data_IF_800047777567
#
_entry.id   IF_800047777567
#
_cell.length_a   1.000
_cell.length_b   1.000
_cell.length_c   1.000
_cell.angle_alpha   90.00
_cell.angle_beta   90.00
_cell.angle_gamma   90.00
#
_symmetry.space_group_name_H-M   'P 1'
#
loop_
_entity.id
_entity.type
_entity.pdbx_description
1 polymer ?
#
# COMPACT_ATOMS: atom_id res chain seq x y z
N UNK A 1 -68.44 -2.75 41.14
CA UNK A 1 -68.00 -2.97 39.06
C UNK A 1 -66.99 -1.96 39.18
N UNK A 2 -65.24 -2.46 39.22
CA UNK A 2 -64.43 -1.69 38.92
C UNK A 2 -63.32 -2.50 37.54
N UNK A 3 -63.52 -1.95 36.40
CA UNK A 3 -62.84 -2.79 35.59
C UNK A 3 -61.14 -2.25 35.92
N UNK A 4 -60.24 -3.36 36.13
CA UNK A 4 -58.88 -2.85 35.37
C UNK A 4 -58.74 -2.99 34.15
N UNK A 5 -58.26 -1.81 33.77
CA UNK A 5 -57.63 -2.21 32.31
C UNK A 5 -55.90 -2.42 32.36
N UNK A 6 -55.66 -3.48 31.84
CA UNK A 6 -54.28 -4.12 31.36
C UNK A 6 -53.92 -2.81 30.09
N UNK A 7 -52.90 -1.99 30.11
CA UNK A 7 -51.88 -2.10 29.28
C UNK A 7 -50.92 -2.59 28.78
N UNK A 8 -50.48 -3.06 27.61
CA UNK A 8 -49.58 -3.86 27.21
C UNK A 8 -48.19 -3.25 26.81
N UNK A 9 -47.38 -3.57 27.57
CA UNK A 9 -45.60 -3.42 27.40
C UNK A 9 -45.02 -3.94 25.77
N UNK A 10 -45.02 -3.21 25.22
CA UNK A 10 -44.95 -3.82 23.73
C UNK A 10 -43.31 -2.77 23.10
N UNK A 11 -42.55 -2.02 23.68
CA UNK A 11 -41.39 -1.10 23.17
C UNK A 11 -40.56 -1.75 23.41
N UNK A 12 -39.96 -2.45 24.58
CA UNK A 12 -38.67 -2.53 25.07
C UNK A 12 -37.39 -3.35 23.98
N UNK A 13 -38.29 -4.27 22.98
CA UNK A 13 -37.80 -5.42 22.07
C UNK A 13 -37.37 -4.82 20.99
N UNK A 14 -37.38 -3.65 19.53
CA UNK A 14 -37.20 -3.58 18.94
C UNK A 14 -35.82 -2.42 18.96
N UNK A 15 -35.11 -2.31 20.23
CA UNK A 15 -34.19 -1.13 20.05
C UNK A 15 -32.66 -2.26 20.15
N UNK A 16 -32.94 -3.41 21.05
CA UNK A 16 -31.94 -4.75 20.95
C UNK A 16 -31.54 -5.72 19.79
N UNK A 17 -32.06 -5.22 18.51
CA UNK A 17 -32.12 -5.63 17.21
C UNK A 17 -31.24 -5.21 16.20
N UNK A 18 -31.06 -3.44 16.22
CA UNK A 18 -30.32 -2.80 15.52
C UNK A 18 -28.94 -2.53 15.73
N UNK A 19 -28.43 -3.36 16.96
CA UNK A 19 -27.22 -3.19 17.31
C UNK A 19 -25.96 -4.32 16.68
N UNK A 20 -26.81 -5.59 16.38
CA UNK A 20 -25.93 -6.28 15.77
C UNK A 20 -25.63 -6.42 13.83
N UNK A 21 -26.17 -5.51 13.42
CA UNK A 21 -25.56 -5.23 11.77
C UNK A 21 -24.02 -4.32 12.06
N UNK A 22 -23.88 -3.89 12.94
CA UNK A 22 -22.30 -3.25 12.87
C UNK A 22 -20.82 -4.54 12.72
N UNK A 23 -21.26 -5.60 12.92
CA UNK A 23 -20.11 -6.75 12.50
C UNK A 23 -19.87 -7.20 11.64
N UNK A 24 -20.50 -6.52 10.29
CA UNK A 24 -19.65 -7.25 9.15
C UNK A 24 -18.37 -6.80 9.16
N UNK A 25 -17.37 -7.56 8.52
CA UNK A 25 -15.74 -7.61 8.16
C UNK A 25 -16.01 -6.70 7.01
N UNK A 26 -15.84 -5.36 7.31
CA UNK A 26 -15.23 -4.95 6.31
C UNK A 26 -14.17 -4.01 6.67
N UNK A 27 -13.25 -4.40 4.83
CA UNK A 27 -11.99 -3.74 5.12
C UNK A 27 -12.09 -2.73 5.84
N UNK A 28 -10.94 -3.07 6.97
CA UNK A 28 -10.20 -1.83 7.79
C UNK A 28 -9.47 -0.93 7.26
N UNK A 29 -9.38 -1.28 5.88
CA UNK A 29 -8.73 -0.06 4.84
C UNK A 29 -9.64 0.96 4.91
N UNK A 30 -10.79 0.85 4.67
CA UNK A 30 -12.17 1.98 3.92
C UNK A 30 -12.59 2.95 5.59
N UNK A 31 -11.74 2.85 6.97
CA UNK A 31 -11.84 3.56 7.56
C UNK A 31 -11.82 5.36 7.28
N UNK A 32 -12.26 6.19 7.57
CA UNK A 32 -12.06 7.78 7.12
C UNK A 32 -10.66 7.78 7.78
N UNK A 33 -10.15 7.17 8.81
CA UNK A 33 -8.83 7.49 9.30
C UNK A 33 -7.73 6.87 8.74
N UNK A 34 -8.17 5.44 7.83
CA UNK A 34 -7.32 4.54 7.25
C UNK A 34 -6.69 5.16 5.74
N UNK A 35 -7.89 6.00 5.50
CA UNK A 35 -8.05 7.44 3.89
C UNK A 35 -7.24 8.33 4.42
N UNK A 36 -7.38 8.84 5.19
CA UNK A 36 -5.83 10.00 6.21
C UNK A 36 -4.74 9.38 5.83
N UNK A 37 -4.43 8.64 6.28
CA UNK A 37 -3.36 7.49 6.89
C UNK A 37 -2.55 7.38 5.25
N UNK A 38 -3.13 7.17 4.62
CA UNK A 38 -2.82 6.72 3.02
C UNK A 38 -2.30 7.83 2.26
N UNK A 39 -3.13 9.38 2.73
CA UNK A 39 -2.43 10.22 2.09
C UNK A 39 -1.69 11.29 2.67
N UNK A 40 -1.59 10.95 4.10
CA UNK A 40 -0.59 11.99 4.78
C UNK A 40 0.98 10.27 4.52
N UNK A 41 1.21 9.71 4.59
CA UNK A 41 2.54 8.75 4.47
C UNK A 41 2.92 9.36 3.41
N UNK A 42 2.50 8.57 2.12
CA UNK A 42 3.27 9.07 0.49
C UNK A 42 3.48 10.48 0.86
N UNK A 43 3.43 11.78 1.17
CA UNK A 43 3.52 13.26 1.51
C UNK A 43 4.60 13.35 1.96
N UNK A 44 4.89 12.35 3.52
CA UNK A 44 5.87 12.45 4.06
C UNK A 44 6.99 12.17 3.55
N UNK A 45 7.14 10.70 2.64
CA UNK A 45 8.29 9.77 2.35
C UNK A 45 8.42 10.69 1.15
N UNK A 46 7.80 11.33 0.59
CA UNK A 46 7.84 12.59 -0.51
C UNK A 46 9.13 13.46 -0.42
N UNK A 47 8.85 13.98 1.00
CA UNK A 47 9.31 14.98 1.58
C UNK A 47 10.60 14.36 2.23
N UNK A 48 11.12 13.37 2.70
CA UNK A 48 12.33 12.74 2.73
C UNK A 48 13.11 12.34 1.52
N UNK A 49 12.51 12.24 0.60
CA UNK A 49 13.34 12.02 -0.97
C UNK A 49 13.78 13.24 -1.02
N UNK A 50 13.24 14.41 -1.07
CA UNK A 50 14.12 15.71 -0.90
C UNK A 50 15.34 15.82 -0.24
N UNK A 51 15.40 14.92 0.93
CA UNK A 51 16.54 14.92 2.15
C UNK A 51 17.60 14.02 1.30
N UNK A 52 18.96 14.96 0.71
CA UNK A 52 19.65 14.13 0.09
C UNK A 52 20.52 12.68 1.16
N UNK A 53 20.83 12.71 2.43
CA UNK A 53 21.14 11.69 3.40
C UNK A 53 20.11 10.64 3.32
N UNK A 54 19.15 10.81 2.78
CA UNK A 54 18.21 9.13 2.47
C UNK A 54 18.13 9.04 1.42
N UNK A 55 17.73 9.61 0.77
CA UNK A 55 18.25 8.69 -0.65
C UNK A 55 19.23 7.77 -0.92
N UNK A 56 18.94 6.28 -1.56
CA UNK A 56 19.93 5.34 -1.79
C UNK A 56 19.93 5.85 -3.14
N UNK A 57 21.77 5.28 -2.82
CA UNK A 57 22.92 5.76 -3.97
C UNK A 57 22.48 4.72 -4.48
N UNK A 58 22.96 3.63 -4.12
CA UNK A 58 22.90 1.99 -4.52
C UNK A 58 21.76 1.12 -4.67
N UNK A 59 21.34 -0.09 -4.93
CA UNK A 59 20.52 -0.93 -5.29
C UNK A 59 20.50 -1.91 -3.50
N UNK A 60 19.62 -2.11 -3.03
CA UNK A 60 19.91 -3.10 -2.02
C UNK A 60 20.02 -4.19 -2.61
N UNK A 61 20.80 -5.02 -1.33
CA UNK A 61 20.83 -6.62 -1.88
C UNK A 61 19.71 -7.10 -1.44
N UNK A 62 19.18 -8.63 -1.73
CA UNK A 62 18.31 -9.35 -1.04
C UNK A 62 16.85 -9.10 -1.01
N UNK A 63 16.47 -8.08 -2.41
CA UNK A 63 15.16 -7.61 -2.13
C UNK A 63 14.24 -9.22 -2.37
N UNK A 64 12.91 -8.87 -1.69
CA UNK A 64 12.40 -10.38 -1.81
C UNK A 64 11.38 -10.52 -3.58
N UNK A 65 11.48 -11.80 -4.06
CA UNK A 65 10.86 -11.76 -5.12
C UNK A 65 9.75 -10.53 -5.88
N UNK A 66 8.63 -10.58 -4.93
CA UNK A 66 7.67 -9.65 -4.83
C UNK A 66 7.72 -8.88 -3.75
N UNK A 67 7.43 -7.42 -4.31
CA UNK A 67 6.83 -6.45 -2.95
C UNK A 67 5.54 -5.85 -3.47
N UNK A 68 5.02 -5.25 -2.36
CA UNK A 68 4.04 -4.37 -2.44
C UNK A 68 3.94 -3.41 -2.72
N UNK A 69 2.86 -2.58 -3.97
CA UNK A 69 2.94 -1.33 -5.03
C UNK A 69 1.97 -1.28 -4.97
N UNK A 70 1.82 0.46 -4.63
CA UNK A 70 0.76 1.87 -4.70
C UNK A 70 0.63 2.62 -4.86
N UNK A 71 -0.15 3.38 -6.29
CA UNK A 71 0.05 4.38 -6.23
C UNK A 71 -0.51 5.48 -5.20
N UNK A 72 0.51 7.01 -5.08
CA UNK A 72 0.30 7.45 -4.20
C UNK A 72 -1.20 8.29 -4.32
N UNK A 73 -2.11 8.41 -2.99
CA UNK A 73 -3.62 8.75 -3.43
C UNK A 73 -4.67 7.77 -3.83
N UNK A 74 -3.78 6.91 -3.86
CA UNK A 74 -5.28 5.48 -4.56
C UNK A 74 -5.12 4.54 -3.54
N UNK A 75 -6.35 3.94 -2.98
CA UNK A 75 -6.01 2.90 -1.92
C UNK A 75 -6.40 1.34 -2.60
N UNK A 76 -5.93 1.34 -3.55
CA UNK A 76 -5.71 0.54 -4.54
C UNK A 76 -4.36 -0.37 -4.26
N UNK A 77 -4.13 -1.60 -4.06
CA UNK A 77 -2.95 -1.74 -4.09
C UNK A 77 -2.56 -3.30 -5.04
N UNK A 78 -1.29 -2.86 -5.28
CA UNK A 78 -0.81 -4.00 -6.65
C UNK A 78 0.53 -4.69 -6.14
N UNK A 79 1.05 -5.65 -6.86
CA UNK A 79 2.06 -6.61 -6.36
C UNK A 79 3.24 -5.67 -7.79
N UNK A 80 4.83 -5.71 -7.27
CA UNK A 80 5.80 -5.65 -8.15
C UNK A 80 6.65 -7.12 -8.47
N UNK A 81 7.06 -7.38 -9.28
CA UNK A 81 7.89 -8.28 -9.68
C UNK A 81 9.00 -7.78 -9.64
N UNK A 82 10.26 -8.60 -8.46
CA UNK A 82 10.99 -7.88 -8.20
C UNK A 82 12.78 -8.73 -9.06
N UNK A 83 13.10 -8.24 -10.09
CA UNK A 83 14.56 -8.81 -10.64
C UNK A 83 15.26 -7.84 -11.00
N UNK A 84 16.44 -8.48 -11.47
CA UNK A 84 17.92 -7.75 -11.92
C UNK A 84 18.15 -8.12 -13.47
N UNK A 85 18.39 -7.15 -14.28
CA UNK A 85 19.13 -6.76 -15.32
C UNK A 85 19.94 -6.43 -15.48
N UNK A 86 21.17 -7.56 -16.16
CA UNK A 86 22.58 -6.47 -16.40
C UNK A 86 22.49 -5.95 -14.84
N UNK A 87 22.71 -5.97 -13.65
CA UNK A 87 23.39 -5.60 -12.29
C UNK A 87 22.34 -4.30 -12.04
N UNK A 88 21.12 -4.16 -12.67
CA UNK A 88 20.38 -3.09 -12.19
C UNK A 88 18.89 -3.65 -11.62
N UNK A 89 18.27 -2.93 -10.70
CA UNK A 89 17.67 -3.12 -10.30
C UNK A 89 16.14 -3.11 -11.49
N UNK A 90 15.07 -3.97 -11.72
CA UNK A 90 14.32 -3.69 -12.29
C UNK A 90 12.50 -4.38 -11.43
N UNK A 91 11.66 -3.65 -11.66
CA UNK A 91 10.25 -4.23 -10.93
C UNK A 91 9.16 -4.15 -11.97
N UNK A 92 8.82 -5.34 -11.92
CA UNK A 92 7.81 -5.42 -13.18
C UNK A 92 6.32 -5.34 -12.09
N UNK A 93 5.49 -4.22 -12.78
CA UNK A 93 3.75 -3.81 -12.05
C UNK A 93 2.95 -5.02 -12.22
N UNK A 94 2.20 -5.76 -11.89
CA UNK A 94 1.37 -6.94 -11.65
C UNK A 94 0.07 -6.45 -11.48
N UNK A 95 -0.49 -6.30 -12.73
CA UNK A 95 -2.36 -6.21 -12.51
C UNK A 95 -2.68 -4.46 -13.05
N UNK A 96 -4.08 -4.35 -12.68
CA UNK A 96 -4.54 -2.48 -13.36
C UNK A 96 -4.33 -1.64 -12.04
N UNK A 97 -4.08 -0.42 -12.19
CA UNK A 97 -3.76 0.58 -11.57
C UNK A 97 -2.67 1.40 -11.82
N UNK A 98 -1.75 0.94 -12.72
CA UNK A 98 -0.41 1.89 -13.52
C UNK A 98 -1.15 2.87 -13.96
N UNK A 99 -0.71 4.04 -13.85
CA UNK A 99 -0.68 5.52 -14.14
C UNK A 99 -0.28 5.63 -15.77
N UNK A 100 -0.79 4.43 -16.37
CA UNK A 100 0.40 4.64 -17.96
C UNK A 100 0.26 5.82 -18.73
N UNK A 101 -1.39 6.92 -19.07
CA UNK A 101 -1.69 7.23 -19.47
C UNK A 101 -0.86 8.77 -18.83
N UNK A 102 -0.23 8.59 -17.51
CA UNK A 102 0.16 10.04 -17.44
C UNK A 102 1.80 9.68 -17.45
N UNK A 103 2.15 8.95 -17.91
CA UNK A 103 3.54 8.61 -18.20
C UNK A 103 4.41 9.51 -19.13
N UNK A 104 5.10 10.45 -19.05
CA UNK A 104 5.90 11.36 -19.96
C UNK A 104 7.37 11.34 -19.38
N UNK A 105 8.26 11.50 -19.98
CA UNK A 105 9.94 12.16 -19.51
C UNK A 105 10.43 13.00 -18.26
N UNK A 106 9.19 13.48 -18.56
CA UNK A 106 9.32 14.56 -16.52
C UNK A 106 8.19 14.07 -15.55
N UNK A 107 6.91 13.35 -15.76
CA UNK A 107 6.11 12.82 -15.31
C UNK A 107 6.60 11.36 -14.95
N UNK A 108 5.77 10.45 -13.50
CA UNK A 108 5.67 9.42 -13.10
C UNK A 108 7.10 8.94 -12.70
N UNK A 109 7.36 8.84 -11.15
CA UNK A 109 8.42 8.01 -11.01
C UNK A 109 7.95 6.97 -10.04
N UNK A 110 8.69 5.93 -9.90
CA UNK A 110 8.72 4.77 -8.13
C UNK A 110 9.55 5.16 -7.66
N UNK A 111 9.57 4.80 -6.22
CA UNK A 111 9.99 4.87 -5.15
C UNK A 111 9.78 3.52 -4.28
N UNK A 112 11.04 3.10 -4.52
CA UNK A 112 11.29 1.81 -3.40
C UNK A 112 11.40 2.52 -1.84
N UNK A 113 10.55 1.78 -1.04
CA UNK A 113 10.95 2.30 0.63
C UNK A 113 11.33 1.62 1.23
N UNK A 114 12.73 2.05 2.17
CA UNK A 114 13.37 1.27 2.88
C UNK A 114 12.94 1.51 4.38
N UNK A 115 13.29 0.58 4.99
CA UNK A 115 12.81 1.33 6.52
C UNK A 115 14.43 1.40 6.91
N UNK A 116 14.96 1.98 7.62
CA UNK A 116 16.03 2.91 7.85
C UNK A 116 16.81 1.80 9.52
N UNK A 117 15.74 1.22 10.09
CA UNK A 117 16.03 0.42 11.46
C UNK A 117 16.30 -0.87 10.95
N UNK A 118 15.45 -1.68 9.98
CA UNK A 118 16.08 -2.61 9.50
C UNK A 118 16.60 -2.92 8.04
N UNK A 119 16.81 -1.89 7.51
CA UNK A 119 17.52 -2.02 5.73
C UNK A 119 16.37 -3.29 5.40
N UNK A 120 15.04 -3.41 5.82
CA UNK A 120 14.33 -3.90 4.51
C UNK A 120 13.12 -3.16 3.74
N UNK A 121 13.64 -3.55 2.57
CA UNK A 121 12.37 -2.83 1.53
C UNK A 121 10.71 -3.55 2.24
N UNK A 122 10.10 -2.38 2.57
CA UNK A 122 8.72 -2.25 2.76
C UNK A 122 7.46 -2.13 2.02
N UNK A 123 8.04 -1.56 0.10
CA UNK A 123 6.83 -1.66 -0.77
C UNK A 123 7.37 -0.25 -2.04
N UNK A 124 6.69 -0.35 -2.85
CA UNK A 124 7.15 0.58 -3.89
C UNK A 124 5.80 1.84 -3.64
N UNK A 125 6.48 3.32 -3.89
CA UNK A 125 5.10 4.00 -4.38
C UNK A 125 5.03 4.40 -5.48
N UNK A 126 4.03 4.52 -6.29
CA UNK A 126 4.01 5.25 -7.54
C UNK A 126 3.48 7.08 -7.64
N UNK A 127 4.15 8.02 -7.82
CA UNK A 127 3.91 9.12 -7.78
C UNK A 127 3.78 9.89 -9.01
N UNK A 128 2.54 9.93 -9.08
CA UNK A 128 2.07 10.72 -10.40
C UNK A 128 2.23 12.44 -10.39
N UNK A 129 3.61 12.94 -10.28
CA UNK A 129 4.08 14.46 -9.90
C UNK A 129 5.49 14.28 -10.89
N UNK A 130 5.67 15.30 -10.69
CA UNK A 130 7.49 16.16 -11.35
C UNK A 130 8.14 14.95 -10.77
N UNK A 131 8.71 14.33 -11.48
CA UNK A 131 10.10 13.84 -11.46
C UNK A 131 11.07 14.82 -10.64
N UNK A 132 11.84 13.89 -9.58
CA UNK A 132 13.31 14.43 -8.82
C UNK A 132 13.82 14.96 -10.37
N UNK A 133 14.73 16.21 -9.61
CA UNK A 133 15.55 16.87 -10.35
C UNK A 133 16.44 15.84 -10.91
N UNK A 134 17.64 16.28 -12.71
CA UNK A 134 18.19 15.51 -12.70
C UNK A 134 19.46 15.51 -12.40
N UNK A 135 19.97 14.26 -11.91
CA UNK A 135 21.30 13.92 -10.74
C UNK A 135 21.00 13.35 -9.67
N UNK A 136 19.17 12.88 -9.27
CA UNK A 136 19.05 12.35 -8.55
C UNK A 136 19.12 10.37 -8.82
N UNK A 137 19.57 10.12 -7.71
CA UNK A 137 20.20 8.69 -8.22
C UNK A 137 19.60 7.48 -8.38
N UNK A 138 19.31 7.62 -9.63
CA UNK A 138 17.95 6.36 -10.11
C UNK A 138 18.98 4.82 -9.71
N UNK A 139 17.73 4.07 -8.79
CA UNK A 139 18.27 2.49 -8.42
C UNK A 139 17.83 1.61 -9.35
N UNK A 140 17.04 2.16 -10.65
CA UNK A 140 16.35 0.82 -11.60
C UNK A 140 15.00 1.73 -12.06
N UNK A 141 14.58 0.88 -12.61
CA UNK A 141 13.06 1.35 -13.10
C UNK A 141 12.35 0.02 -13.06
N UNK A 142 10.94 0.54 -13.07
CA UNK A 142 9.98 0.01 -13.23
C UNK A 142 9.39 -0.07 -14.42
N UNK A 143 9.23 -1.14 -14.73
CA UNK A 143 8.21 -1.69 -15.78
C UNK A 143 6.71 -1.65 -15.75
N UNK A 144 5.59 -1.39 -16.90
CA UNK A 144 4.48 -2.13 -16.45
C UNK A 144 4.13 -2.14 -18.27
N UNK A 145 4.16 -2.98 -18.88
CA UNK A 145 3.65 -3.65 -20.48
C UNK A 145 4.90 -2.88 -21.06
N UNK A 146 4.65 -1.79 -21.57
CA UNK A 146 5.56 -1.11 -22.84
C UNK A 146 5.97 0.67 -22.13
N UNK A 147 5.38 0.50 -20.62
CA UNK A 147 6.02 1.93 -20.33
C UNK A 147 6.93 1.74 -19.10
N UNK A 148 7.72 2.36 -18.91
CA UNK A 148 8.97 2.34 -17.98
C UNK A 148 9.15 3.80 -17.41
N UNK A 149 9.36 4.03 -15.93
CA UNK A 149 9.84 4.80 -15.09
C UNK A 149 10.64 4.83 -14.33
N UNK A 150 11.32 5.72 -13.54
CA UNK A 150 12.39 5.59 -12.99
C UNK A 150 12.50 5.58 -11.86
N UNK A 151 13.13 4.68 -11.12
CA UNK A 151 13.00 3.80 -9.74
C UNK A 151 14.03 4.71 -8.76
N UNK A 152 13.41 5.21 -7.82
CA UNK A 152 14.46 6.02 -6.88
C UNK A 152 14.59 5.13 -5.05
N UNK A 153 15.30 5.16 -4.68
CA UNK A 153 15.26 4.20 -2.85
C UNK A 153 15.20 5.59 -2.18
N UNK A 154 14.63 5.58 -0.70
CA UNK A 154 14.70 5.85 0.20
C UNK A 154 14.76 5.40 1.12
N UNK A 155 15.04 5.63 2.14
CA UNK A 155 15.27 5.16 3.85
C UNK A 155 14.64 6.08 4.73
N UNK A 156 13.65 5.59 5.61
CA UNK A 156 12.17 5.86 6.14
C UNK A 156 12.48 5.53 7.56
N UNK A 157 12.40 6.53 8.39
CA UNK A 157 11.91 5.38 9.89
C UNK A 157 10.51 5.17 9.50
N UNK A 158 10.39 3.86 9.62
CA UNK A 158 8.89 2.63 9.17
C UNK A 158 7.57 3.53 10.24
N UNK A 159 8.20 3.80 11.39
CA UNK A 159 7.50 4.26 12.12
C UNK A 159 6.82 5.36 12.52
N UNK A 160 7.18 6.16 11.74
CA UNK A 160 7.15 7.36 11.53
C UNK A 160 6.02 7.92 10.16
N UNK A 161 6.14 6.75 9.30
CA UNK A 161 5.65 6.90 8.07
C UNK A 161 4.78 5.69 7.95
N UNK A 162 4.23 5.26 8.57
CA UNK A 162 3.05 3.98 8.77
C UNK A 162 2.37 3.67 9.89
N UNK A 163 0.98 3.52 9.84
CA UNK A 163 0.37 3.39 10.99
C UNK A 163 0.45 1.63 11.27
N UNK A 164 0.42 0.57 12.11
CA UNK A 164 0.03 -0.34 12.13
C UNK A 164 -0.95 -0.78 12.33
N UNK A 165 -2.41 0.06 12.43
CA UNK A 165 -3.62 -0.03 12.38
C UNK A 165 -4.43 -0.38 10.75
N UNK A 166 -3.50 0.83 9.73
CA UNK A 166 -3.86 1.43 8.61
C UNK A 166 -2.45 1.51 7.88
N UNK A 167 -1.85 0.23 7.37
CA UNK A 167 -0.42 0.13 7.34
C UNK A 167 -0.67 0.42 5.39
N UNK A 168 0.83 1.46 5.36
CA UNK A 168 0.54 1.97 3.84
C UNK A 168 0.75 0.92 2.89
N UNK A 169 0.95 -0.12 2.95
CA UNK A 169 1.00 -1.28 1.85
C UNK A 169 0.32 -2.07 2.43
N UNK A 170 -0.60 -2.38 2.98
CA UNK A 170 -1.87 -3.20 3.02
C UNK A 170 -1.39 -4.26 4.50
N UNK A 171 -1.93 -5.41 4.93
CA UNK A 171 -1.73 -6.26 5.17
C UNK A 171 -0.97 -7.32 4.39
N UNK A 172 0.03 -8.01 4.83
CA UNK A 172 0.77 -9.06 3.78
C UNK A 172 -0.20 -10.17 2.82
N UNK A 173 -0.51 -10.21 1.74
CA UNK A 173 -1.82 -11.03 1.48
C UNK A 173 -1.61 -12.40 2.23
N UNK A 174 -2.65 -12.85 2.42
CA UNK A 174 -2.68 -13.98 3.83
C UNK A 174 -1.66 -14.92 2.91
N UNK A 175 -0.65 -15.38 3.30
CA UNK A 175 -0.36 -16.96 2.59
C UNK A 175 -0.88 -17.85 1.84
N UNK A 176 -0.75 -17.78 0.93
CA UNK A 176 -1.62 -18.86 0.19
C UNK A 176 -1.51 -20.31 1.28
N UNK A 177 -2.58 -21.19 1.62
CA UNK A 177 -2.87 -21.90 2.59
C UNK A 177 -1.95 -23.30 1.71
N UNK A 178 -1.31 -24.27 1.92
CA UNK A 178 -0.06 -24.47 1.34
C UNK A 178 -1.28 -26.06 0.65
N UNK A 179 -1.33 -25.91 -0.14
CA UNK A 179 -2.69 -26.48 -0.67
C UNK A 179 -3.28 -27.93 -0.53
N UNK A 180 -4.34 -27.98 -0.61
CA UNK A 180 -5.10 -29.26 -0.45
C UNK A 180 -4.90 -30.09 -2.07
N UNK A 181 -3.54 -30.70 -2.06
CA UNK A 181 -3.72 -31.97 -2.71
C UNK A 181 -4.73 -32.83 -2.53
N UNK A 182 -5.67 -32.62 -3.30
CA UNK A 182 -6.78 -33.63 -3.21
C UNK A 182 -6.64 -34.87 -4.20
N UNK A 183 -5.86 -35.99 -3.49
CA UNK A 183 -6.05 -37.25 -4.26
C UNK A 183 -7.13 -37.48 -4.79
N UNK A 184 -7.12 -38.02 -5.93
CA UNK A 184 -8.20 -38.71 -6.53
C UNK A 184 -7.60 -40.12 -6.88
N UNK A 185 -8.20 -41.31 -6.17
CA UNK A 185 -7.70 -42.71 -5.97
C UNK A 185 -8.99 -43.12 -7.28
#
# INVERSE_FOLDING_TARGET
>A
MIARRAAPSGWTSLFATLLVAMACGGDRTRTPTCGMALLIAPSLIQEQLKRLPFVLTETPRGLPGSLPVRVAGTAQQSTVQVTYARGALTMDYQGPGFPAASVNDSSVYALLVVDDSTQRAQGVLIYESQRPPTGYPSIGQLTAGDRAVPLYGVRVDWTSVSNPRCPLFGAPPPAAAPGSSASRG
#
